data_IF_307547086276
#
_entry.id   IF_307547086276
#
_cell.length_a   1.000
_cell.length_b   1.000
_cell.length_c   1.000
_cell.angle_alpha   90.00
_cell.angle_beta   90.00
_cell.angle_gamma   90.00
#
_symmetry.space_group_name_H-M   'P 1'
#
loop_
_entity.id
_entity.type
_entity.pdbx_description
1 polymer ?
#
# COMPACT_ATOMS: atom_id res chain seq x y z
N UNK A 1 -25.63 -11.50 -5.26
CA UNK A 1 -24.30 -12.21 -5.53
C UNK A 1 -22.75 -11.40 -5.05
N UNK A 2 -22.82 -11.20 -4.06
CA UNK A 2 -21.24 -10.66 -3.70
C UNK A 2 -20.81 -11.56 -2.51
N UNK A 3 -20.11 -12.46 -3.05
CA UNK A 3 -19.38 -13.29 -2.20
C UNK A 3 -18.25 -12.51 -1.23
N UNK A 4 -18.53 -12.87 0.23
CA UNK A 4 -18.33 -12.28 1.45
C UNK A 4 -16.54 -12.62 1.60
N UNK A 5 -15.42 -11.62 2.01
CA UNK A 5 -14.36 -12.48 2.11
C UNK A 5 -14.62 -13.05 3.65
N UNK A 6 -13.48 -14.07 3.70
CA UNK A 6 -13.35 -14.63 5.13
C UNK A 6 -12.47 -13.51 5.80
N UNK A 7 -12.86 -13.05 7.04
CA UNK A 7 -12.84 -12.62 8.20
C UNK A 7 -12.06 -13.30 8.57
N UNK A 8 -10.94 -13.64 8.34
CA UNK A 8 -9.62 -14.26 8.93
C UNK A 8 -9.54 -13.19 10.38
N UNK A 9 -9.77 -13.73 11.52
CA UNK A 9 -9.90 -13.16 13.13
C UNK A 9 -8.05 -13.66 13.38
N UNK A 10 -7.42 -12.37 13.27
CA UNK A 10 -5.86 -11.94 13.91
C UNK A 10 -5.81 -11.88 15.24
N UNK A 11 -5.10 -12.35 15.67
CA UNK A 11 -4.72 -12.56 16.67
C UNK A 11 -4.35 -11.18 18.24
N UNK A 12 -4.59 -11.38 18.89
CA UNK A 12 -4.98 -10.29 19.93
C UNK A 12 -3.48 -9.58 20.21
N UNK A 13 -3.66 -8.38 19.80
CA UNK A 13 -2.38 -7.46 19.79
C UNK A 13 -2.01 -7.12 18.46
N UNK A 14 -2.44 -7.67 17.31
CA UNK A 14 -2.36 -6.81 16.21
C UNK A 14 -3.24 -5.74 15.83
N UNK A 15 -2.49 -4.00 16.10
CA UNK A 15 -3.02 -3.19 15.52
C UNK A 15 -3.07 -3.41 13.98
N UNK A 16 -4.24 -3.19 13.47
CA UNK A 16 -4.66 -3.16 12.13
C UNK A 16 -4.39 -1.82 11.96
N UNK A 17 -3.29 -1.10 11.71
CA UNK A 17 -3.12 0.35 10.95
C UNK A 17 -4.01 0.16 9.78
N UNK A 18 -5.22 0.51 8.93
CA UNK A 18 -5.52 0.69 8.19
C UNK A 18 -4.17 0.98 6.75
N UNK A 19 -4.16 0.92 5.96
CA UNK A 19 -3.05 0.77 5.03
C UNK A 19 -3.66 1.95 4.11
N UNK A 20 -3.52 3.39 4.70
CA UNK A 20 -4.03 4.74 4.07
C UNK A 20 -3.41 4.40 2.57
N UNK A 21 -4.61 3.94 1.75
CA UNK A 21 -4.24 4.01 0.39
C UNK A 21 -4.35 5.63 -0.17
N UNK A 22 -3.24 6.06 -0.44
CA UNK A 22 -3.23 7.24 -1.15
C UNK A 22 -3.73 7.18 -2.86
N UNK A 23 -4.25 7.58 -3.10
CA UNK A 23 -4.69 7.19 -4.64
C UNK A 23 -3.14 7.61 -5.24
N UNK A 24 -2.68 7.12 -6.30
CA UNK A 24 -1.49 7.13 -7.04
C UNK A 24 -1.42 8.11 -8.45
N UNK A 25 -0.78 8.37 -8.96
CA UNK A 25 -0.99 9.12 -10.26
C UNK A 25 -1.99 9.59 -10.43
N UNK A 26 -2.57 10.85 -9.47
CA UNK A 26 -3.49 11.92 -9.48
C UNK A 26 -3.16 12.60 -9.97
N UNK A 27 -1.95 13.52 -10.45
CA UNK A 27 -1.67 14.45 -11.16
C UNK A 27 -1.65 14.20 -13.09
N UNK A 28 -1.26 12.84 -13.76
CA UNK A 28 -1.30 12.28 -14.51
C UNK A 28 -2.44 11.78 -15.14
N UNK A 29 -3.72 11.62 -13.99
CA UNK A 29 -5.07 11.53 -14.50
C UNK A 29 -5.44 12.91 -14.33
N UNK A 30 -5.29 13.72 -13.70
CA UNK A 30 -6.03 15.22 -13.92
C UNK A 30 -5.79 15.73 -15.37
N UNK A 31 -4.38 15.40 -15.51
CA UNK A 31 -4.03 15.91 -17.44
C UNK A 31 -4.49 15.76 -18.27
N UNK A 32 -4.61 13.80 -18.17
CA UNK A 32 -5.59 12.89 -19.43
C UNK A 32 -7.24 13.90 -19.21
N UNK A 33 -7.64 13.55 -17.88
CA UNK A 33 -9.20 14.42 -17.72
C UNK A 33 -9.22 15.14 -18.69
N UNK A 34 -7.96 16.41 -18.10
CA UNK A 34 -7.97 17.95 -18.57
C UNK A 34 -7.77 17.78 -20.92
N UNK A 35 -7.25 16.69 -20.89
CA UNK A 35 -7.32 16.77 -22.40
C UNK A 35 -8.33 16.43 -22.73
N UNK A 36 -9.15 15.46 -22.18
CA UNK A 36 -10.49 14.69 -22.60
C UNK A 36 -11.43 15.67 -22.80
N UNK A 37 -11.41 16.52 -21.52
CA UNK A 37 -12.16 17.92 -21.83
C UNK A 37 -12.08 18.87 -23.11
N UNK A 38 -10.83 18.99 -23.00
CA UNK A 38 -10.52 19.73 -24.28
C UNK A 38 -10.67 19.53 -25.79
N UNK A 39 -10.84 18.06 -25.89
CA UNK A 39 -10.57 17.19 -27.07
C UNK A 39 -12.19 16.23 -27.27
N UNK A 40 -13.28 16.85 -26.65
CA UNK A 40 -14.18 15.96 -26.71
C UNK A 40 -13.82 14.12 -26.70
N UNK A 41 -13.49 13.98 -25.42
CA UNK A 41 -12.64 12.51 -24.73
C UNK A 41 -12.23 11.70 -26.34
N UNK A 42 -11.41 11.88 -27.09
CA UNK A 42 -10.98 11.54 -27.98
C UNK A 42 -9.31 10.79 -27.84
N UNK A 43 -9.51 9.87 -27.40
CA UNK A 43 -7.93 8.95 -27.23
C UNK A 43 -6.79 9.32 -27.89
N UNK A 44 -7.27 8.90 -29.43
CA UNK A 44 -6.13 9.51 -30.69
C UNK A 44 -5.50 10.91 -30.43
N UNK A 45 -6.22 12.24 -29.88
CA UNK A 45 -6.34 13.60 -30.05
C UNK A 45 -5.11 13.47 -28.27
N UNK A 46 -5.53 12.78 -27.31
CA UNK A 46 -4.68 12.48 -26.18
C UNK A 46 -3.87 11.42 -25.47
N UNK A 47 -3.35 10.99 -26.76
CA UNK A 47 -2.32 9.78 -26.38
C UNK A 47 -1.32 10.10 -25.66
N UNK A 48 -0.88 11.19 -25.75
CA UNK A 48 0.56 11.58 -25.29
C UNK A 48 -0.25 11.55 -23.42
N UNK A 49 -1.08 12.12 -22.79
CA UNK A 49 -1.46 12.17 -21.45
C UNK A 49 -1.90 10.98 -21.15
N UNK A 50 -2.64 9.75 -22.15
CA UNK A 50 -3.27 8.65 -21.64
C UNK A 50 -1.51 7.68 -21.67
N UNK A 51 -0.79 7.65 -22.20
CA UNK A 51 0.24 6.99 -22.16
C UNK A 51 1.16 7.63 -20.96
N UNK A 52 1.44 8.69 -20.67
CA UNK A 52 1.96 8.80 -19.37
C UNK A 52 1.18 8.48 -18.06
N UNK A 53 -0.43 8.95 -18.25
CA UNK A 53 -1.56 7.76 -16.97
C UNK A 53 -1.06 6.52 -16.57
N UNK A 54 -0.87 5.91 -17.64
CA UNK A 54 -0.98 4.58 -18.02
C UNK A 54 0.93 3.63 -17.29
N UNK A 55 1.39 4.70 -17.73
CA UNK A 55 3.28 4.34 -17.35
C UNK A 55 2.85 4.65 -15.88
N UNK A 56 2.28 5.86 -15.38
CA UNK A 56 2.90 5.73 -14.21
C UNK A 56 2.01 4.44 -13.82
N UNK A 57 0.36 4.35 -13.94
CA UNK A 57 0.08 3.25 -13.18
C UNK A 57 0.82 1.96 -12.85
N UNK A 58 1.51 1.78 -13.93
CA UNK A 58 2.04 0.28 -14.43
C UNK A 58 3.43 0.27 -13.11
N UNK A 59 3.81 1.62 -13.24
CA UNK A 59 5.15 1.86 -11.88
C UNK A 59 4.32 1.30 -10.78
N UNK A 60 3.21 2.58 -11.02
CA UNK A 60 2.84 2.45 -8.87
C UNK A 60 2.46 1.02 -8.81
N UNK A 61 1.71 0.26 -10.01
CA UNK A 61 1.41 -1.44 -9.73
C UNK A 61 2.49 -1.87 -9.43
N UNK A 62 4.12 -1.95 -9.99
CA UNK A 62 5.20 -2.48 -9.49
C UNK A 62 5.97 -1.92 -7.97
N UNK A 63 5.33 -0.76 -7.73
CA UNK A 63 5.69 -0.49 -6.26
C UNK A 63 5.28 -1.11 -5.32
N UNK A 64 3.75 -1.06 -5.25
CA UNK A 64 2.49 -1.59 -4.43
C UNK A 64 3.43 -3.17 -4.28
N UNK A 65 3.66 -4.02 -5.76
CA UNK A 65 3.93 -5.59 -5.18
C UNK A 65 5.65 -5.62 -4.71
N UNK A 66 6.80 -4.60 -5.20
CA UNK A 66 7.38 -4.35 -3.89
C UNK A 66 7.60 -3.99 -2.87
N UNK A 67 6.42 -3.26 -2.28
CA UNK A 67 6.43 -2.71 -0.88
C UNK A 67 5.88 -4.37 -0.31
N UNK A 68 4.56 -4.67 -0.67
CA UNK A 68 4.59 -5.94 -0.39
C UNK A 68 5.09 -7.11 -0.16
N UNK A 69 6.13 -6.91 -0.85
CA UNK A 69 7.02 -8.32 -1.21
C UNK A 69 8.36 -7.82 0.21
N UNK A 70 8.88 -6.32 0.60
CA UNK A 70 9.33 -5.92 1.16
C UNK A 70 8.82 -5.81 2.33
N UNK A 71 7.52 -5.87 3.12
CA UNK A 71 6.64 -6.05 4.24
C UNK A 71 6.94 -7.17 5.13
N UNK A 72 6.71 -8.64 3.53
CA UNK A 72 7.35 -10.02 3.87
C UNK A 72 8.55 -10.10 4.65
N UNK A 73 9.64 -9.58 3.65
CA UNK A 73 10.96 -9.50 3.64
C UNK A 73 11.50 -9.31 4.83
N UNK A 74 11.26 -8.04 5.40
CA UNK A 74 11.29 -7.59 6.75
C UNK A 74 12.64 -6.46 7.01
N UNK A 75 12.60 -5.96 6.07
CA UNK A 75 13.35 -4.64 5.92
C UNK A 75 12.81 -3.14 6.69
N UNK A 76 12.31 -3.79 7.80
CA UNK A 76 11.62 -2.43 8.29
C UNK A 76 13.05 -2.39 8.71
N UNK A 77 12.85 -0.68 9.16
CA UNK A 77 13.91 0.07 10.62
C UNK A 77 13.61 -0.50 11.88
N UNK A 78 12.39 -1.19 12.05
CA UNK A 78 11.88 -1.82 12.96
C UNK A 78 11.42 -3.31 13.40
N UNK A 79 12.21 -4.16 14.47
CA UNK A 79 12.49 -5.30 14.42
C UNK A 79 10.32 -5.81 14.04
N UNK A 80 10.67 -6.78 13.52
CA UNK A 80 9.44 -7.68 13.15
C UNK A 80 8.76 -7.92 14.51
N UNK A 81 7.18 -7.66 14.84
CA UNK A 81 6.73 -7.87 16.13
C UNK A 81 6.90 -9.15 16.72
N UNK A 82 7.08 -10.69 16.00
CA UNK A 82 7.32 -11.92 16.47
C UNK A 82 8.93 -11.59 16.85
N UNK A 83 9.61 -10.87 16.59
CA UNK A 83 11.40 -11.10 16.95
C UNK A 83 11.33 -10.31 17.87
N UNK A 84 10.56 -9.05 17.87
CA UNK A 84 10.55 -8.57 18.97
C UNK A 84 9.86 -8.73 20.55
N UNK A 85 8.86 -9.18 20.28
CA UNK A 85 8.10 -9.83 21.48
C UNK A 85 9.04 -11.71 22.08
N UNK A 86 9.62 -12.41 20.82
CA UNK A 86 10.99 -13.35 21.49
C UNK A 86 12.18 -12.64 22.46
N UNK A 87 12.37 -11.74 21.91
CA UNK A 87 13.15 -10.57 23.11
C UNK A 87 12.61 -10.55 24.06
N UNK A 88 11.62 -9.37 23.94
CA UNK A 88 10.97 -9.15 25.48
C UNK A 88 10.64 -10.16 26.44
N UNK A 89 10.13 -11.92 25.81
CA UNK A 89 9.69 -12.68 26.84
C UNK A 89 11.40 -13.05 27.10
N UNK A 90 12.49 -13.21 26.42
CA UNK A 90 14.17 -13.33 27.10
C UNK A 90 14.38 -12.44 28.16
N UNK A 91 13.96 -10.99 28.09
CA UNK A 91 14.17 -10.10 29.08
C UNK A 91 12.79 -9.27 29.27
N UNK A 92 12.10 -10.27 30.41
CA UNK A 92 10.61 -9.44 30.62
C UNK A 92 11.06 -8.46 31.72
N UNK A 93 10.06 -7.26 31.62
CA UNK A 93 9.89 -6.20 32.67
C UNK A 93 9.77 -6.70 34.44
N UNK A 94 10.81 -6.16 34.70
CA UNK A 94 10.46 -6.75 36.36
C UNK A 94 9.23 -5.81 36.94
N UNK A 95 7.76 -6.11 36.69
CA UNK A 95 7.41 -4.63 37.37
C UNK A 95 6.78 -4.56 38.90
N UNK A 96 7.27 -5.41 39.35
CA UNK A 96 7.71 -5.02 41.09
C UNK A 96 9.66 -5.34 41.34
N UNK A 97 9.84 -4.26 41.95
CA UNK A 97 11.19 -4.24 43.01
C UNK A 97 11.19 -5.45 43.56
N UNK A 98 12.04 -6.80 43.43
CA UNK A 98 12.58 -7.76 44.26
C UNK A 98 13.06 -7.44 45.13
#
# INVERSE_FOLDING_TARGET
>A
MQNGHPQSAGPPGAYWEPAETEATCVTEMSVMMACWKKNEFRDEACRKEIRDFLDCAARAQEAGKMKALQDTLGDSRSLLPHKMNKLLQRFPNKSHLS
#
